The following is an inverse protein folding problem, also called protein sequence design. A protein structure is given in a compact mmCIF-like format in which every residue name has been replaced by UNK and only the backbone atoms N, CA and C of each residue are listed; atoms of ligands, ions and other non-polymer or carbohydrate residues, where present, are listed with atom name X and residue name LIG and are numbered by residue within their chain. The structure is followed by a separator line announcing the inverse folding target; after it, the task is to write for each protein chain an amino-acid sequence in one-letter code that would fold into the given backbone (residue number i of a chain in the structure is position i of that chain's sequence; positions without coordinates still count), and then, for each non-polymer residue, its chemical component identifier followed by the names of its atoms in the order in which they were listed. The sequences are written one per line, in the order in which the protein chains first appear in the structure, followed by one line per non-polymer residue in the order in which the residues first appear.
data_IF_926550231927
#
_entry.id   IF_926550231927
#
_cell.length_a   1.000
_cell.length_b   1.000
_cell.length_c   1.000
_cell.angle_alpha   90.00
_cell.angle_beta   90.00
_cell.angle_gamma   90.00
#
_symmetry.space_group_name_H-M   'P 1'
#
loop_
_entity.id
_entity.type
_entity.pdbx_description
1 polymer ?
#
# COMPACT_ATOMS: atom_id res chain seq x y z
N UNK A 1 -3.30 -17.80 42.09
CA UNK A 1 -2.05 -18.46 40.96
C UNK A 1 -3.07 -18.24 39.59
N UNK A 2 -4.17 -19.20 39.17
CA UNK A 2 -4.70 -19.68 37.96
C UNK A 2 -5.58 -18.71 37.47
N UNK A 3 -6.20 -18.14 38.22
CA UNK A 3 -6.93 -16.75 37.31
C UNK A 3 -5.97 -15.39 37.50
N UNK A 4 -4.89 -15.27 38.05
CA UNK A 4 -3.73 -14.29 37.48
C UNK A 4 -3.18 -14.68 35.85
N UNK A 5 -2.92 -15.98 35.98
CA UNK A 5 -2.27 -16.56 34.45
C UNK A 5 -3.40 -15.97 33.48
N UNK A 6 -4.55 -16.29 33.66
CA UNK A 6 -5.75 -15.80 32.65
C UNK A 6 -5.51 -14.97 32.18
N UNK A 7 -5.77 -13.72 33.06
CA UNK A 7 -6.05 -12.24 32.89
C UNK A 7 -4.73 -12.05 32.29
N UNK A 8 -3.25 -12.36 32.96
CA UNK A 8 -2.10 -12.20 31.82
C UNK A 8 -2.57 -12.36 30.38
N UNK A 9 -2.36 -13.46 30.00
CA UNK A 9 -3.17 -14.64 29.19
C UNK A 9 -3.60 -13.78 27.76
N UNK A 10 -4.84 -13.06 28.55
CA UNK A 10 -5.60 -12.58 28.02
C UNK A 10 -5.27 -11.26 27.41
N UNK A 11 -4.63 -10.30 28.44
CA UNK A 11 -3.65 -8.63 27.75
C UNK A 11 -2.98 -9.00 26.94
N UNK A 12 -2.33 -10.44 26.77
CA UNK A 12 -1.19 -10.68 25.92
C UNK A 12 -1.77 -10.82 24.40
N UNK A 13 -2.82 -11.93 24.58
CA UNK A 13 -3.28 -11.75 23.39
C UNK A 13 -4.16 -10.68 22.40
N UNK A 14 -4.48 -9.72 23.29
CA UNK A 14 -5.25 -8.51 23.20
C UNK A 14 -4.32 -7.65 22.71
N UNK A 15 -3.19 -7.22 23.00
CA UNK A 15 -2.20 -6.56 22.69
C UNK A 15 -1.79 -6.98 21.59
N UNK A 16 -1.56 -8.62 21.62
CA UNK A 16 -1.41 -9.31 19.93
C UNK A 16 -2.27 -8.42 18.83
N UNK A 17 -3.40 -8.91 19.12
CA UNK A 17 -4.57 -8.52 17.90
C UNK A 17 -4.46 -6.90 17.36
N UNK A 18 -3.86 -5.72 18.52
CA UNK A 18 -3.94 -4.59 18.31
C UNK A 18 -2.47 -4.01 17.13
N UNK A 19 -2.04 -4.95 17.17
CA UNK A 19 -0.30 -4.83 16.11
C UNK A 19 -0.54 -5.13 14.62
N UNK A 20 -2.05 -6.35 14.62
CA UNK A 20 -1.87 -6.82 13.01
C UNK A 20 -2.18 -5.35 12.33
N UNK A 21 -0.97 -4.64 11.51
CA UNK A 21 -1.27 -3.61 10.83
C UNK A 21 -1.94 -4.68 9.27
N UNK A 22 -3.71 -4.60 8.98
CA UNK A 22 -3.35 -5.28 7.82
C UNK A 22 -2.61 -4.67 6.52
N UNK A 23 -2.32 -4.73 5.74
CA UNK A 23 -1.39 -3.92 4.67
C UNK A 23 -2.32 -4.58 3.36
N UNK A 24 -3.40 -3.26 3.34
CA UNK A 24 -4.39 -3.29 2.31
C UNK A 24 -3.61 -2.34 1.25
N UNK A 25 -3.85 -3.81 -0.46
CA UNK A 25 -3.29 -3.12 -1.69
C UNK A 25 -3.61 -1.66 -2.09
N UNK A 26 -2.49 -0.76 -1.87
CA UNK A 26 -2.64 0.84 -2.79
C UNK A 26 -3.88 0.96 -3.78
N UNK A 27 -3.64 -0.01 -4.94
CA UNK A 27 -4.62 0.31 -5.72
C UNK A 27 -5.14 -1.55 -5.73
N UNK A 28 -6.56 -1.18 -6.04
CA UNK A 28 -7.79 -2.35 -6.24
C UNK A 28 -6.99 -3.97 -7.53
N UNK A 29 -6.58 -3.20 -8.60
CA UNK A 29 -6.52 -3.65 -9.96
C UNK A 29 -4.80 -4.31 -9.98
N UNK A 30 -3.68 -4.03 -9.24
CA UNK A 30 -2.59 -4.56 -8.97
C UNK A 30 -2.65 -5.83 -8.09
N UNK A 31 -3.13 -6.22 -7.50
CA UNK A 31 -3.47 -7.22 -6.49
C UNK A 31 -2.39 -8.14 -6.65
N UNK A 32 -2.62 -9.05 -7.73
CA UNK A 32 -2.25 -9.86 -8.53
C UNK A 32 -1.01 -9.69 -9.75
N UNK A 33 -0.51 -8.29 -9.89
CA UNK A 33 0.32 -7.91 -11.05
C UNK A 33 1.82 -7.72 -10.62
N UNK A 34 2.49 -8.76 -11.74
CA UNK A 34 3.41 -8.49 -11.71
C UNK A 34 4.74 -7.25 -11.46
N UNK A 35 4.16 -6.12 -11.97
CA UNK A 35 4.62 -4.83 -11.27
C UNK A 35 4.04 -4.18 -9.97
N UNK A 36 3.17 -4.69 -9.09
CA UNK A 36 2.85 -4.28 -8.02
C UNK A 36 3.79 -4.15 -7.01
N UNK A 37 4.96 -4.65 -6.81
CA UNK A 37 5.83 -3.84 -5.61
C UNK A 37 6.38 -2.57 -6.24
N UNK A 38 6.96 -2.54 -8.01
CA UNK A 38 7.65 -1.41 -8.20
C UNK A 38 6.54 -0.39 -8.43
N UNK A 39 5.19 -0.94 -8.72
CA UNK A 39 3.87 0.90 -8.61
C UNK A 39 3.66 0.97 -7.09
N UNK A 40 3.88 0.13 -5.73
CA UNK A 40 3.49 0.18 -4.37
C UNK A 40 4.88 1.51 -4.06
N UNK A 41 5.92 0.82 -4.48
CA UNK A 41 7.46 1.74 -3.89
C UNK A 41 7.00 3.21 -4.85
N UNK A 42 6.31 2.99 -6.20
CA UNK A 42 6.57 4.67 -6.67
C UNK A 42 6.20 5.63 -6.19
N UNK A 43 4.50 5.07 -5.62
CA UNK A 43 3.40 5.93 -5.38
C UNK A 43 3.60 6.25 -4.29
N UNK A 44 4.65 5.50 -3.06
CA UNK A 44 4.92 5.45 -1.87
C UNK A 44 5.83 7.18 -1.72
N UNK A 45 6.43 6.81 -2.84
CA UNK A 45 7.49 7.64 -3.43
C UNK A 45 6.74 8.92 -3.78
N UNK A 46 5.69 9.67 -4.06
CA UNK A 46 4.77 10.31 -4.49
C UNK A 46 5.44 10.63 -5.63
N UNK A 47 5.68 9.72 -6.82
CA UNK A 47 5.73 9.89 -8.05
C UNK A 47 4.51 9.65 -9.11
N UNK A 48 3.76 8.77 -8.72
CA UNK A 48 2.51 7.92 -9.65
C UNK A 48 1.67 8.57 -8.53
N UNK A 49 0.27 8.35 -9.16
CA UNK A 49 -0.90 8.33 -8.71
C UNK A 49 -2.45 7.83 -8.92
N UNK A 50 -2.66 6.85 -8.34
CA UNK A 50 -3.73 6.33 -9.27
C UNK A 50 -5.03 6.95 -9.62
N UNK A 51 -5.88 6.66 -9.98
CA UNK A 51 -7.34 7.35 -10.63
C UNK A 51 -7.99 7.62 -9.32
N UNK A 52 -9.16 8.71 -9.82
CA UNK A 52 -10.09 8.63 -8.17
C UNK A 52 -10.86 7.40 -8.20
N UNK A 53 -10.95 6.11 -9.11
CA UNK A 53 -11.89 5.12 -8.76
C UNK A 53 -10.83 3.97 -7.94
N UNK A 54 -9.82 4.31 -7.53
CA UNK A 54 -8.60 3.07 -6.96
C UNK A 54 -7.93 2.67 -7.62
N UNK A 55 -7.71 2.58 -8.37
CA UNK A 55 -6.74 2.05 -9.88
C UNK A 55 -5.76 2.57 -10.05
N UNK A 56 -5.00 1.96 -10.37
CA UNK A 56 -3.65 2.32 -11.29
C UNK A 56 -3.49 2.08 -12.91
N UNK A 57 -4.17 1.16 -12.71
CA UNK A 57 -4.21 0.30 -14.84
C UNK A 57 -3.05 0.19 -15.08
N UNK A 58 -2.30 -0.64 -14.83
CA UNK A 58 -1.50 -1.33 -15.27
C UNK A 58 -0.71 -1.58 -16.45
N UNK A 59 -1.91 -2.34 -17.14
CA UNK A 59 -1.69 -2.85 -18.61
C UNK A 59 -1.95 -1.22 -19.99
N UNK A 60 -2.53 -0.16 -19.08
CA UNK A 60 -2.93 0.82 -20.18
C UNK A 60 -1.34 1.57 -20.35
N UNK A 61 -1.80 1.71 -22.32
CA UNK A 61 -0.45 3.12 -22.03
C UNK A 61 -0.60 4.14 -21.43
N UNK A 62 0.88 4.61 -21.56
CA UNK A 62 0.78 5.94 -21.02
C UNK A 62 0.88 6.94 -21.66
N UNK A 63 0.29 8.32 -21.45
CA UNK A 63 0.08 9.06 -22.19
C UNK A 63 1.61 9.95 -22.02
N UNK A 64 2.02 10.97 -23.29
CA UNK A 64 2.93 12.02 -23.26
C UNK A 64 3.29 13.02 -22.13
N UNK A 65 1.79 12.98 -21.87
CA UNK A 65 1.61 13.88 -20.45
C UNK A 65 1.81 13.28 -19.55
N UNK A 66 1.38 12.00 -19.06
CA UNK A 66 1.51 11.44 -17.93
C UNK A 66 2.91 10.66 -17.66
N UNK A 67 3.70 10.45 -18.62
CA UNK A 67 5.19 10.63 -18.43
C UNK A 67 5.93 11.55 -18.39
N UNK A 68 5.54 12.60 -18.78
CA UNK A 68 6.38 14.12 -18.66
C UNK A 68 5.97 14.37 -17.08
N UNK A 69 4.85 14.07 -16.37
CA UNK A 69 4.55 14.45 -15.17
C UNK A 69 5.33 13.14 -13.91
N UNK A 70 5.80 11.69 -14.70
CA UNK A 70 6.45 11.39 -13.93
C UNK A 70 7.83 11.86 -13.88
N UNK A 71 8.17 12.00 -14.84
CA UNK A 71 9.41 12.83 -14.48
C UNK A 71 9.45 13.89 -13.90
N UNK A 72 8.53 14.89 -14.39
CA UNK A 72 8.64 16.20 -13.13
C UNK A 72 9.01 15.98 -11.71
N UNK A 73 8.02 14.88 -10.98
CA UNK A 73 8.17 14.57 -9.70
C UNK A 73 9.18 13.80 -9.41
N UNK A 74 9.81 12.75 -10.56
CA UNK A 74 10.68 12.69 -10.10
C UNK A 74 12.28 13.36 -9.93
N UNK A 75 12.36 14.17 -10.88
CA UNK A 75 13.40 15.27 -11.00
C UNK A 75 12.98 16.21 -9.78
N UNK A 76 12.01 16.29 -9.35
CA UNK A 76 11.35 17.81 -8.77
C UNK A 76 11.94 19.15 -9.09
N UNK A 77 10.94 18.98 -10.81
CA UNK A 77 11.11 19.71 -11.54
C UNK A 77 9.72 20.73 -11.90
#
# INVERSE_FOLDING_TARGET
MKKLNRIILLSVVLALLLTMTANAAVFSDISNHWARSYIERVEKNGLVSGYEDGTFKPDNNVTVLESLVMMSRLYKI
#
